data_IF_591474223384
#
_entry.id   IF_591474223384
#
_cell.length_a   1.000
_cell.length_b   1.000
_cell.length_c   1.000
_cell.angle_alpha   90.00
_cell.angle_beta   90.00
_cell.angle_gamma   90.00
#
_symmetry.space_group_name_H-M   'P 1'
#
loop_
_entity.id
_entity.type
_entity.pdbx_description
1 polymer ?
#
# COMPACT_ATOMS: atom_id res chain seq x y z
N UNK A 1 -3.24 -10.58 -58.50
CA UNK A 1 -2.00 -9.35 -58.10
C UNK A 1 -3.15 -8.41 -57.37
N UNK A 2 -3.98 -8.02 -57.51
CA UNK A 2 -4.96 -6.92 -57.19
C UNK A 2 -5.29 -7.57 -55.65
N UNK A 3 -5.57 -8.78 -55.37
CA UNK A 3 -5.53 -9.50 -53.45
C UNK A 3 -4.82 -9.48 -52.87
N UNK A 4 -3.55 -9.97 -53.81
CA UNK A 4 -2.25 -9.46 -52.60
C UNK A 4 -1.75 -8.11 -52.59
N UNK A 5 -1.97 -7.35 -52.75
CA UNK A 5 -1.67 -5.98 -52.57
C UNK A 5 -2.82 -5.35 -51.57
N UNK A 6 -4.02 -5.70 -51.48
CA UNK A 6 -4.49 -5.61 -50.84
C UNK A 6 -4.59 -6.20 -49.35
N UNK A 7 -4.20 -7.29 -49.28
CA UNK A 7 -3.81 -8.02 -47.80
C UNK A 7 -2.30 -7.63 -47.36
N UNK A 8 -1.65 -6.99 -48.11
CA UNK A 8 -0.29 -6.53 -47.71
C UNK A 8 -0.56 -5.30 -47.29
N UNK A 9 -1.37 -4.51 -47.35
CA UNK A 9 -1.52 -3.42 -46.91
C UNK A 9 -2.75 -3.28 -46.09
N UNK A 10 -3.36 -4.47 -45.57
CA UNK A 10 -3.93 -4.04 -44.10
C UNK A 10 -3.25 -5.14 -42.89
N UNK A 11 -2.28 -6.00 -43.83
CA UNK A 11 -0.97 -6.06 -42.55
C UNK A 11 -0.62 -5.17 -41.77
N UNK A 12 -0.51 -3.97 -42.99
CA UNK A 12 1.18 -2.65 -42.68
C UNK A 12 0.35 -1.99 -41.37
N UNK A 13 -0.91 -1.74 -41.30
CA UNK A 13 -1.66 -1.11 -40.11
C UNK A 13 -1.59 -1.76 -38.74
N UNK A 14 -1.83 -2.91 -39.12
CA UNK A 14 -1.75 -4.06 -37.52
C UNK A 14 -0.45 -3.87 -36.58
N UNK A 15 0.86 -2.57 -37.25
CA UNK A 15 1.86 -2.89 -36.46
C UNK A 15 1.68 -1.33 -35.59
N UNK A 16 0.49 -0.54 -35.66
CA UNK A 16 0.84 0.97 -34.54
C UNK A 16 -1.22 0.79 -33.74
N UNK A 17 -0.41 -0.75 -33.19
CA UNK A 17 -1.41 -0.24 -31.87
C UNK A 17 -0.36 0.53 -31.07
N UNK A 18 -0.87 1.37 -30.34
CA UNK A 18 -0.77 2.03 -29.18
C UNK A 18 -0.35 1.36 -28.15
N UNK A 19 1.12 1.22 -27.58
CA UNK A 19 0.60 0.12 -25.89
C UNK A 19 -0.38 1.01 -25.43
N UNK A 20 -0.77 0.03 -25.00
CA UNK A 20 -1.92 0.67 -24.00
C UNK A 20 -1.26 0.49 -22.67
N UNK A 21 -0.46 1.45 -22.43
CA UNK A 21 -0.47 2.08 -20.82
C UNK A 21 -1.72 1.80 -20.42
N UNK A 22 -1.33 0.51 -19.38
CA UNK A 22 -2.46 0.27 -18.43
C UNK A 22 -2.04 0.94 -17.20
N UNK A 23 -2.61 1.93 -16.63
CA UNK A 23 -1.81 2.47 -15.62
C UNK A 23 -2.74 1.38 -14.31
N UNK A 24 -1.08 1.21 -13.98
CA UNK A 24 -1.07 0.26 -13.14
C UNK A 24 -1.77 1.01 -11.91
N UNK A 25 -2.81 0.62 -11.17
CA UNK A 25 -3.27 1.60 -9.73
C UNK A 25 -2.05 0.70 -8.89
N UNK A 26 -1.88 1.88 -8.32
CA UNK A 26 -0.79 1.54 -6.94
C UNK A 26 -2.21 1.11 -5.63
N UNK A 27 -1.92 -0.11 -5.02
CA UNK A 27 -2.66 -0.65 -4.20
C UNK A 27 -1.66 -1.21 -3.13
N UNK A 28 -2.02 -0.55 -2.19
CA UNK A 28 -1.48 -1.25 -0.90
C UNK A 28 -2.84 -1.94 -0.11
N UNK A 29 -2.44 -3.30 1.02
CA UNK A 29 -3.42 -3.47 1.93
C UNK A 29 -3.07 -3.44 3.45
N UNK A 30 -4.11 -3.59 4.16
CA UNK A 30 -4.07 -3.57 5.53
C UNK A 30 -4.79 -4.39 5.93
N UNK A 31 -4.51 -5.69 6.73
CA UNK A 31 -5.56 -5.87 7.76
C UNK A 31 -5.27 -5.70 9.12
N UNK A 32 -6.15 -5.31 9.88
CA UNK A 32 -6.29 -4.98 11.03
C UNK A 32 -7.12 -6.21 11.89
N UNK A 33 -6.57 -6.74 13.10
CA UNK A 33 -6.91 -7.71 14.07
C UNK A 33 -7.29 -7.24 15.23
N UNK A 34 -7.89 -7.96 15.85
CA UNK A 34 -7.73 -7.80 17.70
C UNK A 34 -6.89 -8.84 18.26
N UNK A 35 -5.99 -8.18 18.38
CA UNK A 35 -4.97 -9.30 20.07
C UNK A 35 -5.47 -8.58 21.48
N UNK A 36 -5.25 -9.22 22.38
CA UNK A 36 -5.22 -8.51 23.57
C UNK A 36 -6.15 -7.30 23.90
N UNK A 37 -7.63 -7.27 23.20
CA UNK A 37 -7.93 -6.03 23.21
C UNK A 37 -7.16 -4.66 22.43
N UNK A 38 -5.93 -5.28 21.97
CA UNK A 38 -5.65 -3.93 20.97
C UNK A 38 -5.29 -4.58 19.54
N UNK A 39 -5.78 -2.98 19.04
CA UNK A 39 -5.69 -3.55 17.37
C UNK A 39 -4.27 -3.73 17.15
N UNK A 40 -4.02 -4.70 15.76
CA UNK A 40 -3.23 -4.77 15.43
C UNK A 40 -3.02 -4.87 13.98
N UNK A 41 -2.31 -4.04 13.07
CA UNK A 41 -2.23 -4.17 11.75
C UNK A 41 -0.96 -4.57 10.88
N UNK A 42 -1.72 -5.12 9.39
CA UNK A 42 -0.31 -5.67 9.02
C UNK A 42 -0.36 -4.49 7.59
N UNK A 43 0.53 -4.02 7.80
CA UNK A 43 0.39 -3.16 6.26
C UNK A 43 1.22 -3.67 5.08
N UNK A 44 0.48 -4.27 3.89
CA UNK A 44 1.49 -4.40 2.93
C UNK A 44 1.20 -3.61 1.84
N UNK A 45 2.53 -3.01 1.49
CA UNK A 45 2.95 -2.04 0.76
C UNK A 45 3.75 -2.24 -0.39
N UNK A 46 4.04 -1.97 -1.79
CA UNK A 46 4.88 -2.57 -2.76
C UNK A 46 6.10 -1.39 -2.40
N UNK A 47 7.47 -1.85 -2.97
CA UNK A 47 8.24 -1.35 -3.02
C UNK A 47 8.41 -0.28 -3.73
N UNK A 48 7.67 -0.78 -5.00
CA UNK A 48 7.49 0.47 -6.11
C UNK A 48 6.76 1.80 -5.83
N UNK A 49 6.01 1.71 -4.83
CA UNK A 49 5.03 2.57 -4.18
C UNK A 49 5.79 3.65 -2.97
N UNK A 50 6.61 3.17 -2.49
CA UNK A 50 7.57 3.16 -1.20
C UNK A 50 8.49 3.99 -2.00
N UNK A 51 9.32 3.70 -3.42
CA UNK A 51 10.54 4.21 -3.79
C UNK A 51 9.58 5.46 -4.55
N UNK A 52 8.55 5.03 -5.17
CA UNK A 52 8.02 6.54 -5.84
C UNK A 52 7.67 7.81 -4.86
N UNK A 53 7.54 7.36 -3.39
CA UNK A 53 7.32 8.10 -2.19
C UNK A 53 8.89 8.61 -1.72
N UNK A 54 9.73 8.19 -2.45
CA UNK A 54 11.01 8.60 -2.65
C UNK A 54 11.67 8.28 -0.77
N UNK A 55 10.95 7.27 -0.50
CA UNK A 55 11.70 6.78 1.06
C UNK A 55 12.42 5.92 1.27
N UNK A 56 13.21 5.45 -0.13
CA UNK A 56 14.60 4.65 -0.37
C UNK A 56 15.65 5.89 -1.06
N UNK A 57 15.30 7.45 -0.77
CA UNK A 57 16.14 8.29 -1.62
C UNK A 57 16.09 8.51 -2.84
N UNK A 58 17.14 8.73 -3.63
CA UNK A 58 16.86 8.50 -5.23
C UNK A 58 17.37 7.03 -5.89
N UNK A 59 17.04 5.95 -5.27
CA UNK A 59 17.64 5.15 -5.68
C UNK A 59 15.93 4.13 -6.63
N UNK A 60 16.58 3.64 -7.73
CA UNK A 60 15.24 3.24 -8.40
C UNK A 60 14.90 1.92 -7.60
N UNK A 61 14.24 1.46 -8.08
CA UNK A 61 12.95 -0.07 -7.35
C UNK A 61 14.26 -1.04 -7.90
N UNK A 62 15.10 -1.25 -9.19
CA UNK A 62 15.59 -2.39 -9.33
C UNK A 62 17.58 -2.50 -8.56
N UNK A 63 17.53 -1.35 -7.24
CA UNK A 63 18.59 -1.07 -6.96
C UNK A 63 18.72 -1.38 -5.38
N UNK A 64 16.78 -1.54 -5.21
CA UNK A 64 16.62 -1.57 -3.99
C UNK A 64 17.25 -3.22 -3.20
N UNK A 65 18.06 -3.45 -2.60
CA UNK A 65 18.20 -4.70 -2.37
C UNK A 65 17.66 -4.28 -0.10
N UNK A 66 17.23 -5.85 0.09
CA UNK A 66 16.56 -5.81 1.56
C UNK A 66 17.61 -5.42 2.60
N UNK A 67 18.51 -5.34 2.71
CA UNK A 67 19.44 -4.18 3.39
C UNK A 67 19.39 -2.72 3.35
N UNK A 68 18.67 -1.95 2.32
CA UNK A 68 18.65 -1.24 2.25
C UNK A 68 16.97 -0.31 2.54
N UNK A 69 16.20 -1.44 2.49
CA UNK A 69 14.85 -1.28 3.01
C UNK A 69 15.15 -1.11 4.50
N UNK A 70 16.02 -2.48 4.86
CA UNK A 70 16.16 -2.36 6.49
C UNK A 70 16.95 -0.89 7.09
N UNK A 71 17.94 -0.31 6.13
CA UNK A 71 18.63 0.71 6.61
C UNK A 71 17.89 2.57 6.72
N UNK A 72 16.58 1.78 5.93
CA UNK A 72 16.04 3.20 5.86
C UNK A 72 14.49 2.77 7.13
N UNK A 73 14.71 2.05 8.22
CA UNK A 73 13.84 1.88 8.92
C UNK A 73 12.97 2.86 9.51
N UNK A 74 14.13 3.67 10.23
CA UNK A 74 13.61 5.36 10.56
C UNK A 74 12.92 6.21 10.19
N UNK A 75 12.98 6.27 8.34
CA UNK A 75 12.40 7.19 7.64
C UNK A 75 10.93 6.66 7.47
N UNK A 76 10.61 5.40 7.39
CA UNK A 76 9.70 4.47 7.06
C UNK A 76 8.31 4.16 7.94
N UNK A 77 9.41 4.30 9.63
CA UNK A 77 8.63 4.68 10.73
C UNK A 77 7.51 5.74 10.60
N UNK A 78 8.65 6.64 10.60
CA UNK A 78 8.43 8.56 10.54
C UNK A 78 7.41 8.58 9.66
N UNK A 79 7.26 8.22 8.37
CA UNK A 79 6.50 8.44 7.33
C UNK A 79 5.03 7.55 7.50
N UNK A 80 5.00 6.05 8.34
CA UNK A 80 4.20 5.51 8.87
C UNK A 80 3.29 6.53 9.77
N UNK A 81 4.32 6.98 10.85
CA UNK A 81 3.61 7.75 12.00
C UNK A 81 2.63 9.36 11.36
N UNK A 82 3.30 9.45 10.28
CA UNK A 82 3.05 10.70 9.69
C UNK A 82 1.32 10.69 9.01
N UNK A 83 1.37 9.32 8.41
CA UNK A 83 0.16 9.24 7.38
C UNK A 83 -0.70 8.69 7.58
N UNK A 84 -0.44 7.69 8.30
CA UNK A 84 -1.57 6.30 9.04
C UNK A 84 -1.53 6.82 10.85
N UNK A 85 -2.84 7.26 11.02
CA UNK A 85 -3.31 7.15 12.46
C UNK A 85 -4.13 6.26 12.76
N UNK A 86 -4.59 6.50 14.05
CA UNK A 86 -5.61 5.23 14.61
C UNK A 86 -5.71 5.74 16.07
N UNK A 87 -7.29 6.29 15.97
CA UNK A 87 -7.26 6.85 17.32
C UNK A 87 -8.92 5.73 17.92
N UNK A 88 -8.87 5.89 18.93
CA UNK A 88 -9.93 4.77 20.23
C UNK A 88 -11.12 6.09 20.24
N UNK A 89 -11.99 5.70 21.25
CA UNK A 89 -12.81 6.39 22.20
C UNK A 89 -12.36 7.75 22.57
N UNK A 90 -11.22 7.65 23.37
CA UNK A 90 -10.12 8.29 24.09
C UNK A 90 -9.64 9.49 23.22
N UNK A 91 -9.16 9.15 22.05
CA UNK A 91 -8.51 9.95 20.91
C UNK A 91 -7.28 9.35 20.38
N UNK A 92 -6.17 9.73 20.12
CA UNK A 92 -5.32 8.97 19.37
C UNK A 92 -4.20 7.79 19.60
N UNK A 93 -4.40 6.56 19.24
CA UNK A 93 -3.53 5.28 19.95
C UNK A 93 -1.86 5.75 19.20
N UNK A 94 -0.86 5.38 19.84
CA UNK A 94 0.55 5.32 19.21
C UNK A 94 0.93 3.94 18.61
N UNK A 95 1.36 4.31 17.38
CA UNK A 95 1.59 3.40 16.40
C UNK A 95 3.17 2.78 16.62
N UNK A 96 3.13 1.35 17.20
CA UNK A 96 4.55 0.64 16.87
C UNK A 96 4.85 -0.10 16.30
N UNK A 97 5.75 0.25 15.47
CA UNK A 97 6.19 -0.39 14.23
C UNK A 97 7.06 -1.42 14.52
N UNK A 98 6.75 -3.00 14.24
CA UNK A 98 7.84 -4.30 14.39
C UNK A 98 8.96 -4.01 14.38
N UNK A 99 9.93 -4.78 15.00
CA UNK A 99 11.02 -4.46 14.80
C UNK A 99 11.34 -5.31 13.08
N UNK A 100 12.88 -4.98 12.22
CA UNK A 100 12.57 -5.46 11.12
C UNK A 100 12.95 -6.85 10.90
N UNK A 101 13.32 -7.69 11.86
CA UNK A 101 13.10 -8.97 12.25
C UNK A 101 11.36 -10.05 11.64
N UNK A 102 10.88 -8.88 12.12
CA UNK A 102 9.26 -9.54 11.91
C UNK A 102 9.25 -9.06 10.47
N UNK A 103 9.71 -7.92 9.69
CA UNK A 103 9.38 -7.76 8.33
C UNK A 103 9.15 -8.38 7.35
N UNK A 104 8.33 -9.20 6.32
CA UNK A 104 8.52 -10.01 5.17
C UNK A 104 8.05 -9.40 3.60
N UNK A 105 8.82 -10.24 3.02
CA UNK A 105 8.31 -9.93 1.77
C UNK A 105 7.74 -10.47 1.00
N UNK A 106 6.50 -10.35 0.39
CA UNK A 106 5.75 -11.08 -0.53
C UNK A 106 5.72 -10.75 -1.97
N UNK A 107 5.76 -11.64 -3.11
CA UNK A 107 5.75 -11.24 -4.04
C UNK A 107 4.24 -11.68 -4.70
N UNK A 108 3.59 -10.24 -5.32
CA UNK A 108 1.88 -10.37 -5.45
C UNK A 108 1.96 -9.50 -6.66
N UNK A 109 1.17 -10.47 -8.23
CA UNK A 109 0.90 -9.73 -9.47
C UNK A 109 2.00 -8.86 -10.10
N UNK A 110 3.39 -9.97 -10.03
CA UNK A 110 4.63 -9.56 -10.47
C UNK A 110 5.12 -8.45 -9.36
N UNK A 111 4.88 -7.82 -8.56
CA UNK A 111 5.04 -6.85 -7.70
C UNK A 111 5.69 -7.29 -6.08
N UNK A 112 6.20 -6.87 -5.50
CA UNK A 112 6.91 -7.03 -4.34
C UNK A 112 6.88 -5.88 -3.26
N UNK A 113 5.90 -6.91 -2.56
CA UNK A 113 5.49 -5.90 -1.39
C UNK A 113 6.17 -6.72 -0.08
N UNK A 114 6.40 -5.51 0.82
CA UNK A 114 6.87 -5.01 2.24
C UNK A 114 5.49 -5.56 2.78
N UNK A 115 5.72 -6.21 3.57
CA UNK A 115 4.82 -6.72 4.92
C UNK A 115 5.33 -5.84 6.53
N UNK A 116 4.52 -5.05 6.98
CA UNK A 116 5.05 -4.47 8.26
C UNK A 116 3.98 -4.30 9.16
N UNK A 117 4.51 -5.63 10.52
CA UNK A 117 3.09 -5.51 11.58
C UNK A 117 3.50 -3.82 12.23
N UNK A 118 2.22 -3.62 12.38
CA UNK A 118 2.00 -2.20 13.60
C UNK A 118 1.20 -2.74 14.61
N UNK A 119 1.73 -2.67 16.15
CA UNK A 119 0.89 -2.85 17.01
C UNK A 119 0.44 -1.26 17.26
N UNK A 120 -1.19 -0.92 17.16
CA UNK A 120 -1.72 0.32 17.95
C UNK A 120 -2.10 0.26 19.24
N UNK A 121 -1.00 0.83 20.02
CA UNK A 121 -1.44 0.86 21.64
C UNK A 121 -2.65 2.11 22.02
N UNK A 122 -3.92 1.54 22.16
CA UNK A 122 -4.95 2.29 22.17
C UNK A 122 -5.41 2.46 23.87
N UNK A 123 -5.74 3.36 24.32
CA UNK A 123 -6.57 3.36 25.75
C UNK A 123 -7.56 2.69 25.94
N UNK A 124 -8.45 3.00 24.78
CA UNK A 124 -10.35 2.31 24.91
C UNK A 124 -9.88 1.34 23.60
N UNK A 125 -10.78 0.02 24.24
CA UNK A 125 -10.67 -1.32 23.00
C UNK A 125 -12.20 -0.44 22.28
N UNK A 126 -12.48 0.20 22.81
CA UNK A 126 -13.66 1.17 22.02
C UNK A 126 -13.78 2.07 20.73
N UNK A 127 -14.72 1.86 19.79
CA UNK A 127 -14.34 3.11 18.51
C UNK A 127 -13.53 3.41 17.75
N UNK A 128 -12.55 2.28 17.31
CA UNK A 128 -11.52 2.18 16.83
C UNK A 128 -11.88 2.90 15.05
N UNK A 129 -10.45 3.80 14.63
CA UNK A 129 -10.90 4.40 13.57
C UNK A 129 -9.56 4.54 12.78
N UNK A 130 -9.58 4.11 11.33
CA UNK A 130 -8.33 3.94 10.44
C UNK A 130 -8.27 5.47 10.07
N UNK A 131 -7.27 6.19 10.22
CA UNK A 131 -7.10 7.32 8.98
C UNK A 131 -5.86 6.89 8.16
N UNK A 132 -5.75 6.71 6.92
CA UNK A 132 -4.94 6.16 6.07
C UNK A 132 -4.74 7.28 4.41
N UNK A 133 -3.09 8.03 5.01
CA UNK A 133 -3.19 9.44 4.22
C UNK A 133 -1.62 8.75 3.14
N UNK A 134 -1.23 7.49 3.39
CA UNK A 134 -0.48 7.26 2.97
C UNK A 134 -0.09 6.98 1.47
N UNK A 135 1.04 7.69 0.64
CA UNK A 135 0.94 7.57 -0.87
C UNK A 135 0.34 8.16 -1.61
N UNK A 136 -0.97 8.84 -0.88
CA UNK A 136 -2.06 9.78 -1.82
C UNK A 136 -0.93 10.58 -2.84
N UNK A 137 0.07 11.28 -2.23
CA UNK A 137 1.07 12.34 -2.44
C UNK A 137 1.61 11.69 -3.81
N UNK A 138 1.81 10.61 -4.12
CA UNK A 138 2.17 10.24 -5.60
C UNK A 138 2.01 10.45 -6.62
N UNK A 139 1.34 10.83 -6.45
CA UNK A 139 0.59 12.02 -7.65
C UNK A 139 -0.40 10.33 -8.74
N UNK A 140 -0.13 8.93 -8.45
CA UNK A 140 -1.36 7.78 -8.88
C UNK A 140 -2.26 7.79 -7.97
N UNK A 141 -3.64 7.19 -8.69
CA UNK A 141 -4.89 6.75 -8.05
C UNK A 141 -4.69 5.71 -6.96
N UNK A 142 -3.96 5.75 -6.03
CA UNK A 142 -3.36 4.87 -5.00
C UNK A 142 -4.71 4.84 -3.91
N UNK A 143 -4.39 3.04 -3.66
CA UNK A 143 -6.14 2.69 -2.53
C UNK A 143 -5.10 1.63 -2.02
N UNK A 144 -5.71 1.83 -0.88
CA UNK A 144 -5.75 0.90 0.26
C UNK A 144 -6.88 -0.08 0.58
N UNK A 145 -7.00 -1.39 -0.09
CA UNK A 145 -7.73 -2.27 0.42
C UNK A 145 -7.65 -2.94 1.71
N UNK A 146 -8.41 -2.42 2.46
CA UNK A 146 -8.47 -2.50 4.01
C UNK A 146 -9.81 -3.93 4.12
N UNK A 147 -8.82 -5.05 5.06
CA UNK A 147 -9.46 -5.86 5.89
C UNK A 147 -9.58 -6.00 7.10
N UNK A 148 -11.01 -5.61 8.02
CA UNK A 148 -11.09 -4.96 9.19
C UNK A 148 -11.75 -6.50 9.31
N UNK A 149 -11.36 -6.96 10.51
CA UNK A 149 -11.58 -8.38 11.62
C UNK A 149 -11.59 -8.07 13.24
N UNK A 150 -11.38 -6.89 13.43
CA UNK A 150 -11.26 -6.43 14.89
C UNK A 150 -12.84 -6.35 15.20
N UNK A 151 -13.80 -6.19 14.56
CA UNK A 151 -15.19 -6.01 15.36
C UNK A 151 -16.13 -6.99 14.37
N UNK A 152 -15.46 -7.71 13.75
CA UNK A 152 -16.48 -8.52 12.52
C UNK A 152 -15.70 -8.24 10.99
N UNK A 153 -15.48 -9.28 10.46
CA UNK A 153 -15.46 -9.51 8.70
C UNK A 153 -15.52 -8.47 7.88
N UNK A 154 -15.09 -7.02 7.81
CA UNK A 154 -15.69 -6.17 6.58
C UNK A 154 -14.25 -5.94 6.15
N UNK A 155 -14.45 -5.59 4.83
CA UNK A 155 -13.84 -4.88 3.15
C UNK A 155 -14.60 -3.69 3.20
N UNK A 156 -12.97 -3.19 3.03
CA UNK A 156 -13.30 -0.98 2.34
C UNK A 156 -12.26 -0.91 1.65
N UNK A 157 -12.23 0.15 0.52
CA UNK A 157 -11.43 0.79 0.11
C UNK A 157 -11.38 1.96 0.67
N UNK A 158 -10.41 2.36 0.38
CA UNK A 158 -9.87 3.68 1.56
C UNK A 158 -8.69 4.39 0.26
N UNK A 159 -9.30 6.07 -0.03
CA UNK A 159 -9.14 6.60 -1.26
C UNK A 159 -8.75 7.94 -0.62
N UNK A 160 -7.91 9.19 -1.70
CA UNK A 160 -7.38 10.22 -0.89
C UNK A 160 -9.03 11.29 -0.64
N UNK A 161 -10.12 10.76 -1.40
CA UNK A 161 -11.31 11.37 -0.87
C UNK A 161 -12.42 10.38 0.07
N UNK A 162 -11.51 9.24 0.38
CA UNK A 162 -12.18 8.77 0.89
C UNK A 162 -11.44 7.80 1.90
N UNK A 163 -10.72 8.87 3.48
CA UNK A 163 -9.08 8.31 3.83
C UNK A 163 -9.59 7.71 5.57
N UNK A 164 -10.83 7.83 5.52
CA UNK A 164 -11.26 7.44 6.80
C UNK A 164 -12.16 6.13 7.15
N UNK A 165 -11.86 5.47 8.06
CA UNK A 165 -12.51 3.70 8.02
C UNK A 165 -13.04 4.40 9.60
N UNK A 166 -14.54 4.41 10.24
CA UNK A 166 -15.27 3.71 10.92
C UNK A 166 -14.99 2.12 11.22
N UNK A 167 -14.14 1.75 12.39
CA UNK A 167 -13.91 0.59 12.60
C UNK A 167 -15.06 -0.16 13.95
N UNK A 168 -16.46 0.29 13.75
CA UNK A 168 -17.38 -0.08 14.73
C UNK A 168 -18.47 -0.09 13.51
#
# INVERSE_FOLDING_TARGET
MKFIILLSLLLLNLTWLPEANAHKFSTAYMEVSSESQQPRLIWKVSLHDLTQAKLFGSQTLTQISWQQVIAHKDELTLYIQKHIAFTDKLGPCSLAIADTSNWRTQQLQQQLYLLLPIDAICQSPEQWQLSYQALFETGHNHKLLLSWQASGKTQAVLSKDKAIYPGY
#
